data_IF_552446376259
#
_entry.id   IF_552446376259
#
_cell.length_a   1.000
_cell.length_b   1.000
_cell.length_c   1.000
_cell.angle_alpha   90.00
_cell.angle_beta   90.00
_cell.angle_gamma   90.00
#
_symmetry.space_group_name_H-M   'P 1'
#
loop_
_entity.id
_entity.type
_entity.pdbx_description
1 polymer ?
#
# COMPACT_ATOMS: atom_id res chain seq x y z
N UNK A 1 -13.12 37.86 -61.36
CA UNK A 1 -13.22 38.10 -60.32
C UNK A 1 -12.98 36.90 -59.76
N UNK A 2 -12.30 36.60 -58.10
CA UNK A 2 -12.18 35.84 -57.35
C UNK A 2 -13.48 35.05 -56.91
N UNK A 3 -13.48 33.63 -56.63
CA UNK A 3 -14.17 32.74 -55.89
C UNK A 3 -12.98 32.92 -55.02
N UNK A 4 -13.46 32.77 -53.73
CA UNK A 4 -12.96 32.39 -52.96
C UNK A 4 -14.16 31.28 -51.51
N UNK A 5 -13.54 29.93 -51.72
CA UNK A 5 -13.21 28.73 -50.70
C UNK A 5 -12.47 28.16 -51.01
N UNK A 6 -11.45 27.80 -50.14
CA UNK A 6 -10.30 26.75 -50.09
C UNK A 6 -10.83 26.56 -48.92
N UNK A 7 -11.40 24.84 -49.04
CA UNK A 7 -11.31 24.28 -47.93
C UNK A 7 -10.18 23.18 -47.39
N UNK A 8 -9.41 23.20 -46.72
CA UNK A 8 -8.07 22.52 -46.37
C UNK A 8 -8.41 21.49 -46.65
N UNK A 9 -8.31 20.39 -47.66
CA UNK A 9 -8.54 19.10 -47.31
C UNK A 9 -7.02 18.40 -46.30
N UNK A 10 -7.53 18.44 -45.15
CA UNK A 10 -6.64 17.76 -44.25
C UNK A 10 -5.91 16.53 -45.09
N UNK A 11 -4.95 16.95 -45.54
CA UNK A 11 -3.76 15.24 -46.24
C UNK A 11 -3.68 14.44 -44.79
N UNK A 12 -4.23 13.22 -44.14
CA UNK A 12 -3.80 12.56 -43.11
C UNK A 12 -2.48 11.91 -43.66
N UNK A 13 -1.58 12.32 -42.95
CA UNK A 13 -0.24 11.41 -43.71
C UNK A 13 -0.25 10.11 -43.43
N UNK A 14 0.53 9.33 -44.24
CA UNK A 14 0.59 7.55 -44.52
C UNK A 14 0.96 6.92 -43.33
N UNK A 15 -0.39 6.48 -42.78
CA UNK A 15 0.49 5.44 -41.32
C UNK A 15 1.49 4.82 -41.90
N UNK A 16 3.12 5.21 -40.76
CA UNK A 16 4.14 4.11 -40.93
C UNK A 16 3.93 2.78 -40.73
N UNK A 17 4.85 1.90 -41.94
CA UNK A 17 4.65 0.60 -41.97
C UNK A 17 4.98 -0.52 -40.46
N UNK A 18 5.13 0.39 -38.92
CA UNK A 18 5.21 -0.03 -37.54
C UNK A 18 3.59 -0.14 -37.14
N UNK A 19 2.65 0.68 -37.29
CA UNK A 19 1.35 0.45 -37.18
C UNK A 19 0.54 -0.06 -38.08
N UNK A 20 1.10 -1.16 -38.27
CA UNK A 20 0.06 -2.02 -39.19
C UNK A 20 0.10 -3.51 -38.18
N UNK A 21 -1.27 -3.44 -37.71
CA UNK A 21 -1.45 -4.49 -36.44
C UNK A 21 -1.01 -6.22 -37.89
N UNK A 22 0.23 -6.69 -36.83
CA UNK A 22 0.28 -7.91 -37.39
C UNK A 22 -0.20 -9.08 -37.42
N UNK A 23 -0.33 -9.84 -38.41
CA UNK A 23 -1.38 -10.73 -38.65
C UNK A 23 -2.08 -11.46 -38.02
N UNK A 24 -1.10 -11.59 -36.56
CA UNK A 24 -2.04 -12.09 -35.57
C UNK A 24 -2.55 -10.88 -34.02
N UNK A 25 -2.40 -9.86 -34.68
CA UNK A 25 -2.76 -8.99 -33.57
C UNK A 25 -4.26 -9.21 -32.86
N UNK A 26 -5.14 -9.61 -33.88
CA UNK A 26 -6.47 -9.82 -33.62
C UNK A 26 -6.69 -11.00 -32.94
N UNK A 27 -5.95 -11.99 -33.22
CA UNK A 27 -5.97 -13.43 -32.46
C UNK A 27 -5.31 -13.10 -30.95
N UNK A 28 -4.17 -12.67 -30.94
CA UNK A 28 -3.31 -12.31 -30.01
C UNK A 28 -4.74 -11.23 -28.75
N UNK A 29 -5.26 -10.19 -29.52
CA UNK A 29 -5.88 -9.12 -28.56
C UNK A 29 -7.46 -9.78 -28.14
N UNK A 30 -7.30 -11.17 -28.90
CA UNK A 30 -8.86 -12.15 -28.13
C UNK A 30 -8.24 -13.14 -27.10
N UNK A 31 -7.06 -13.38 -27.44
CA UNK A 31 -6.67 -14.09 -26.04
C UNK A 31 -6.00 -13.34 -24.95
N UNK A 32 -5.69 -12.62 -24.90
CA UNK A 32 -6.09 -11.45 -23.71
C UNK A 32 -6.73 -11.77 -22.64
N UNK A 33 -6.86 -12.32 -21.49
CA UNK A 33 -7.97 -12.67 -20.50
C UNK A 33 -8.36 -11.26 -20.46
N UNK A 34 -9.32 -11.06 -19.84
CA UNK A 34 -10.29 -9.57 -19.42
C UNK A 34 -9.93 -9.08 -17.85
N UNK A 35 -9.19 -10.21 -17.09
CA UNK A 35 -8.47 -9.56 -16.22
C UNK A 35 -7.54 -8.91 -15.93
N UNK A 36 -7.04 -9.28 -17.40
CA UNK A 36 -5.27 -8.82 -17.62
C UNK A 36 -5.68 -7.38 -18.27
N UNK A 37 -6.75 -7.27 -19.21
CA UNK A 37 -7.06 -6.08 -19.86
C UNK A 37 -7.58 -4.96 -18.59
N UNK A 38 -8.40 -5.26 -18.16
CA UNK A 38 -8.91 -4.25 -17.34
C UNK A 38 -8.23 -4.44 -15.39
N UNK A 39 -7.10 -4.96 -15.54
CA UNK A 39 -6.26 -4.41 -14.72
C UNK A 39 -5.57 -3.38 -14.24
N UNK A 40 -5.17 -2.59 -13.36
CA UNK A 40 -4.58 -0.99 -13.30
C UNK A 40 -2.68 -1.33 -13.99
N UNK A 41 -2.94 -0.12 -13.98
CA UNK A 41 -1.09 0.25 -14.99
C UNK A 41 -0.58 -0.60 -14.74
N UNK A 42 -0.12 -0.37 -13.04
CA UNK A 42 1.02 -0.42 -12.30
C UNK A 42 0.83 -2.12 -12.23
N UNK A 43 0.18 -2.78 -11.88
CA UNK A 43 -0.12 -4.45 -12.18
C UNK A 43 0.26 -5.27 -13.90
N UNK A 44 -0.70 -4.40 -14.20
CA UNK A 44 0.19 -4.76 -15.66
C UNK A 44 1.22 -4.28 -15.82
N UNK A 45 2.22 -3.43 -15.39
CA UNK A 45 3.69 -3.35 -15.63
C UNK A 45 4.34 -4.72 -14.65
N UNK A 46 3.55 -4.32 -14.04
CA UNK A 46 4.64 -5.94 -12.43
C UNK A 46 4.67 -7.20 -13.16
N UNK A 47 3.64 -7.71 -14.08
CA UNK A 47 3.37 -8.63 -14.21
C UNK A 47 4.23 -8.84 -15.85
N UNK A 48 4.43 -7.57 -16.10
CA UNK A 48 4.86 -7.71 -17.52
C UNK A 48 6.75 -7.55 -17.12
N UNK A 49 6.94 -7.28 -15.81
CA UNK A 49 8.44 -7.43 -15.34
C UNK A 49 8.83 -9.01 -14.63
N UNK A 50 7.52 -9.10 -14.48
CA UNK A 50 7.79 -10.59 -13.83
C UNK A 50 8.34 -11.64 -14.62
N UNK A 51 9.86 -12.42 -13.63
CA UNK A 51 10.31 -13.72 -14.65
C UNK A 51 9.07 -14.89 -14.97
N UNK A 52 8.90 -15.04 -16.25
CA UNK A 52 8.37 -15.83 -16.79
C UNK A 52 9.18 -17.70 -16.31
N UNK A 53 8.47 -18.00 -15.09
CA UNK A 53 9.32 -19.58 -14.86
C UNK A 53 7.83 -19.89 -14.11
N UNK A 54 7.56 -21.72 -15.17
CA UNK A 54 6.97 -22.47 -14.52
C UNK A 54 7.38 -23.34 -13.40
N UNK A 55 7.01 -22.93 -12.43
CA UNK A 55 7.32 -24.58 -11.14
C UNK A 55 7.08 -25.57 -11.90
N UNK A 56 7.82 -26.70 -10.89
CA UNK A 56 7.82 -28.18 -11.62
C UNK A 56 6.16 -28.56 -10.93
N UNK A 57 5.46 -28.12 -10.17
CA UNK A 57 4.70 -28.99 -9.68
C UNK A 57 3.11 -28.35 -10.72
N UNK A 58 3.45 -27.15 -11.64
CA UNK A 58 2.21 -27.04 -12.58
C UNK A 58 3.40 -27.70 -13.69
N UNK A 59 4.04 -28.13 -14.12
CA UNK A 59 4.33 -28.97 -14.89
C UNK A 59 3.74 -30.13 -15.31
N UNK A 60 4.50 -30.92 -13.95
CA UNK A 60 3.54 -31.92 -13.48
C UNK A 60 2.20 -32.38 -13.04
N UNK A 61 1.61 -31.62 -12.61
CA UNK A 61 0.08 -31.55 -12.90
C UNK A 61 -0.73 -32.02 -14.21
N UNK A 62 -1.75 -32.71 -13.97
CA UNK A 62 -2.69 -33.21 -14.93
C UNK A 62 -3.77 -32.17 -15.58
N UNK A 63 -4.11 -32.29 -16.56
CA UNK A 63 -4.89 -31.11 -17.61
C UNK A 63 -5.66 -30.61 -16.71
N UNK A 64 -6.30 -31.53 -15.95
CA UNK A 64 -7.93 -31.11 -15.27
C UNK A 64 -7.50 -30.03 -13.71
N UNK A 65 -5.90 -30.92 -13.44
CA UNK A 65 -5.60 -29.31 -12.09
C UNK A 65 -4.99 -28.79 -12.40
N UNK A 66 -4.63 -28.27 -13.50
CA UNK A 66 -4.01 -26.88 -13.84
C UNK A 66 -5.27 -26.20 -14.49
N UNK A 67 -5.93 -26.91 -15.25
CA UNK A 67 -7.03 -26.25 -15.72
C UNK A 67 -8.26 -25.24 -14.09
N UNK A 68 -8.47 -26.29 -12.87
CA UNK A 68 -8.82 -25.90 -11.65
C UNK A 68 -8.15 -24.89 -11.12
N UNK A 69 -6.73 -24.75 -10.77
CA UNK A 69 -5.74 -23.92 -10.30
C UNK A 69 -6.01 -22.89 -11.13
N UNK A 70 -5.94 -22.55 -12.09
CA UNK A 70 -6.14 -21.61 -13.39
C UNK A 70 -7.53 -20.74 -13.62
N UNK A 71 -8.59 -21.29 -13.00
CA UNK A 71 -9.70 -20.71 -13.05
C UNK A 71 -9.32 -20.01 -11.64
N UNK A 72 -9.02 -20.40 -10.43
CA UNK A 72 -9.05 -19.74 -9.09
C UNK A 72 -8.22 -18.76 -9.20
N UNK A 73 -6.75 -18.97 -10.09
CA UNK A 73 -5.73 -18.07 -9.65
C UNK A 73 -7.03 -16.52 -10.49
N UNK A 74 -7.36 -16.53 -11.71
CA UNK A 74 -8.36 -15.84 -12.67
C UNK A 74 -9.19 -15.01 -11.95
N UNK A 75 -9.87 -15.95 -11.20
CA UNK A 75 -11.11 -15.52 -10.32
C UNK A 75 -10.78 -14.69 -9.09
N UNK A 76 -9.46 -14.85 -8.42
CA UNK A 76 -8.63 -13.86 -7.60
C UNK A 76 -7.83 -12.69 -8.07
N UNK A 77 -7.83 -12.89 -9.70
CA UNK A 77 -6.95 -11.58 -10.07
C UNK A 77 -8.51 -10.97 -10.75
N UNK A 78 -9.53 -11.21 -11.55
CA UNK A 78 -10.45 -10.77 -11.16
C UNK A 78 -11.27 -9.52 -10.46
N UNK A 79 -11.07 -10.57 -9.14
CA UNK A 79 -12.26 -9.67 -7.74
C UNK A 79 -10.63 -8.82 -7.82
N UNK A 80 -9.80 -8.98 -7.61
CA UNK A 80 -8.74 -7.85 -7.33
C UNK A 80 -8.82 -7.13 -7.82
N UNK A 81 -8.92 -7.06 -9.14
CA UNK A 81 -9.37 -5.87 -10.04
C UNK A 81 -10.19 -4.95 -9.66
N UNK A 82 -11.30 -5.67 -9.42
CA UNK A 82 -12.61 -4.94 -8.90
C UNK A 82 -12.63 -4.26 -7.77
N UNK A 83 -11.69 -4.68 -6.63
CA UNK A 83 -11.58 -4.32 -5.53
C UNK A 83 -10.96 -3.04 -5.37
N UNK A 84 -9.18 -3.20 -6.21
CA UNK A 84 -8.43 -2.01 -6.94
C UNK A 84 -9.43 -0.60 -7.42
N UNK A 85 -9.95 -1.24 -8.00
CA UNK A 85 -10.73 -0.22 -9.35
C UNK A 85 -12.03 1.03 -8.09
N UNK A 86 -11.92 0.29 -7.16
CA UNK A 86 -13.04 0.61 -5.94
C UNK A 86 -12.11 1.64 -4.92
N UNK A 87 -10.41 0.75 -4.71
CA UNK A 87 -9.75 1.45 -3.67
C UNK A 87 -9.63 2.96 -4.93
N UNK A 88 -8.69 2.96 -6.10
CA UNK A 88 -8.21 3.94 -7.00
C UNK A 88 -8.28 5.39 -6.83
N UNK A 89 -9.90 5.44 -5.64
CA UNK A 89 -9.76 7.10 -5.87
C UNK A 89 -9.42 7.29 -4.35
N UNK A 90 -9.29 6.18 -3.55
CA UNK A 90 -8.41 6.22 -2.27
C UNK A 90 -7.13 7.28 -2.53
N UNK A 91 -7.03 8.37 -2.16
CA UNK A 91 -5.51 9.30 -2.16
C UNK A 91 -4.74 8.42 -1.43
N UNK A 92 -3.46 8.58 -1.39
CA UNK A 92 -2.50 8.16 -0.71
C UNK A 92 -2.29 10.01 -0.19
N UNK A 93 -1.41 9.86 0.88
CA UNK A 93 -1.45 10.92 2.20
C UNK A 93 -0.10 12.09 1.61
N UNK A 94 0.71 11.59 1.03
CA UNK A 94 1.61 12.68 0.46
C UNK A 94 0.30 13.87 -0.93
N UNK A 95 0.11 12.92 -1.78
CA UNK A 95 -0.96 13.19 -2.37
C UNK A 95 -2.03 14.39 -2.11
N UNK A 96 -2.70 14.00 -0.88
CA UNK A 96 -3.23 14.63 0.25
C UNK A 96 -3.14 15.54 0.71
N UNK A 97 -2.15 15.61 1.35
CA UNK A 97 -1.25 16.65 2.30
C UNK A 97 -0.58 17.94 1.19
N UNK A 98 0.12 17.41 0.17
CA UNK A 98 1.15 18.26 -0.57
C UNK A 98 0.40 19.56 -1.00
N UNK A 99 -1.01 19.68 -1.43
CA UNK A 99 -2.09 20.83 -2.22
C UNK A 99 -2.25 21.45 -0.58
N UNK A 100 -2.38 20.62 0.32
CA UNK A 100 -3.13 21.58 1.88
C UNK A 100 -1.96 22.15 2.14
N UNK A 101 -0.53 21.60 2.66
CA UNK A 101 0.85 22.68 2.52
C UNK A 101 0.99 23.66 1.68
N UNK A 102 1.05 23.33 0.51
CA UNK A 102 1.29 24.48 -0.30
C UNK A 102 0.90 25.94 -0.53
N UNK A 103 -0.73 25.54 -0.26
CA UNK A 103 -1.68 25.96 -0.40
C UNK A 103 -1.77 27.18 1.19
N UNK A 104 -1.14 26.43 2.15
CA UNK A 104 -1.35 27.17 3.50
C UNK A 104 -0.10 28.29 3.55
N UNK A 105 1.06 27.67 3.11
CA UNK A 105 2.61 28.17 2.91
C UNK A 105 2.06 29.45 2.39
N UNK A 106 1.32 29.66 0.97
CA UNK A 106 1.45 30.12 0.05
C UNK A 106 0.31 31.57 0.91
N UNK A 107 -0.44 31.13 1.04
CA UNK A 107 -2.18 32.55 1.73
C UNK A 107 -1.68 32.47 3.03
N UNK A 108 -0.24 32.07 3.64
CA UNK A 108 -0.22 32.63 5.31
C UNK A 108 1.42 33.53 4.70
N UNK A 109 2.15 33.25 4.16
CA UNK A 109 3.82 33.56 4.13
C UNK A 109 4.03 33.94 3.03
N UNK A 110 3.63 33.91 1.59
CA UNK A 110 3.73 34.68 0.22
C UNK A 110 4.84 33.34 -0.21
N UNK A 111 4.79 32.20 0.17
CA UNK A 111 6.30 31.75 0.23
C UNK A 111 5.45 30.24 -0.78
N UNK A 112 6.43 30.34 -1.66
CA UNK A 112 6.78 28.85 -2.83
C UNK A 112 7.96 28.61 -2.59
N UNK A 113 7.65 27.16 -2.24
CA UNK A 113 8.85 26.25 -1.99
C UNK A 113 8.46 24.66 -2.64
N UNK A 114 9.50 23.95 -2.62
CA UNK A 114 8.92 22.59 -3.27
C UNK A 114 8.79 22.09 -1.89
N UNK A 115 7.99 20.96 -1.78
CA UNK A 115 7.52 20.86 -0.26
C UNK A 115 8.31 19.44 -0.14
N UNK A 116 8.95 19.02 -1.30
CA UNK A 116 9.37 17.58 -0.89
C UNK A 116 10.78 17.56 -1.26
N UNK A 117 11.90 18.82 -1.64
CA UNK A 117 12.70 18.62 -2.05
C UNK A 117 13.09 20.12 -1.06
N UNK A 118 12.44 20.60 -0.34
CA UNK A 118 12.73 21.57 0.74
C UNK A 118 12.57 21.06 1.72
N UNK A 119 13.93 20.59 2.91
CA UNK A 119 14.49 20.15 4.32
C UNK A 119 13.99 21.16 5.15
N UNK A 120 13.12 20.71 6.37
CA UNK A 120 13.43 21.21 7.68
C UNK A 120 14.77 20.64 8.62
N UNK A 121 15.37 21.34 8.97
CA UNK A 121 16.74 20.80 9.43
C UNK A 121 16.66 21.16 10.63
N UNK A 122 16.22 20.79 12.05
CA UNK A 122 16.00 21.11 13.79
C UNK A 122 17.24 20.34 14.00
N UNK A 123 17.81 21.78 14.90
CA UNK A 123 18.62 21.41 15.68
C UNK A 123 18.31 21.56 17.13
N UNK A 124 19.46 20.99 18.40
CA UNK A 124 19.30 21.44 19.47
C UNK A 124 21.07 21.62 19.97
N UNK A 125 21.36 22.80 21.34
CA UNK A 125 22.40 22.81 21.45
C UNK A 125 22.82 21.27 22.20
N UNK A 126 24.23 21.45 22.17
CA UNK A 126 24.94 20.52 22.78
C UNK A 126 25.92 21.39 23.78
N UNK A 127 26.05 21.40 25.20
CA UNK A 127 26.16 21.92 26.59
C UNK A 127 26.87 21.15 27.17
N UNK A 128 27.73 21.89 27.86
CA UNK A 128 28.95 20.82 28.86
C UNK A 128 28.97 21.54 30.28
N UNK A 129 28.70 20.78 30.91
CA UNK A 129 29.13 21.17 32.39
C UNK A 129 27.95 21.82 33.16
N UNK A 130 28.55 22.22 34.43
CA UNK A 130 26.79 22.83 35.34
C UNK A 130 26.26 23.96 35.32
N UNK A 131 27.46 24.80 34.06
CA UNK A 131 27.11 26.02 33.54
C UNK A 131 26.42 25.97 32.13
N UNK A 132 25.69 24.91 31.85
CA UNK A 132 25.29 24.77 30.51
C UNK A 132 25.58 25.57 29.07
N UNK A 133 27.04 25.52 29.31
CA UNK A 133 27.72 26.35 28.04
C UNK A 133 27.71 25.23 26.88
N UNK A 134 27.41 25.98 26.11
CA UNK A 134 26.60 25.91 24.12
C UNK A 134 28.82 25.61 23.53
N UNK A 135 28.56 24.18 23.37
CA UNK A 135 30.22 23.86 22.67
C UNK A 135 29.66 23.73 21.36
N UNK A 136 28.83 23.25 21.02
CA UNK A 136 28.55 23.28 19.81
C UNK A 136 26.42 22.52 18.89
N UNK A 137 26.13 22.49 18.16
CA UNK A 137 24.82 21.70 17.98
C UNK A 137 24.97 20.67 17.22
N UNK A 138 23.74 19.75 17.46
CA UNK A 138 23.59 18.51 16.70
C UNK A 138 21.91 18.77 15.93
N UNK A 139 21.98 17.69 14.61
CA UNK A 139 20.86 17.64 13.91
C UNK A 139 19.48 16.60 14.97
N UNK A 140 18.61 17.13 14.96
CA UNK A 140 17.50 16.63 16.09
C UNK A 140 16.41 15.20 14.91
N UNK A 141 16.14 16.59 13.85
CA UNK A 141 15.34 16.29 12.78
C UNK A 141 16.26 16.50 11.40
N UNK A 142 15.91 15.91 10.31
CA UNK A 142 15.69 16.58 8.99
C UNK A 142 14.94 16.04 7.90
N UNK A 143 13.67 16.82 7.51
CA UNK A 143 12.84 15.98 7.02
C UNK A 143 12.27 16.78 5.67
N UNK A 144 11.75 15.82 4.46
CA UNK A 144 11.11 17.19 3.71
C UNK A 144 10.12 18.17 4.13
N UNK A 145 9.31 19.18 3.49
CA UNK A 145 8.73 19.88 4.19
C UNK A 145 6.91 19.27 4.37
N UNK A 146 7.11 18.15 3.43
CA UNK A 146 5.45 17.56 2.92
C UNK A 146 5.83 16.33 4.43
N UNK A 147 7.11 15.93 5.06
CA UNK A 147 6.56 14.79 5.26
C UNK A 147 6.76 15.42 7.14
N UNK A 148 7.36 16.78 7.30
CA UNK A 148 7.59 17.55 8.70
C UNK A 148 6.11 17.73 8.83
N UNK A 149 5.04 17.83 7.61
CA UNK A 149 3.81 18.46 8.09
C UNK A 149 2.70 17.17 8.37
N UNK A 150 3.47 15.95 8.31
CA UNK A 150 2.77 14.36 8.67
C UNK A 150 3.65 14.23 9.98
N UNK A 151 4.39 14.85 10.06
CA UNK A 151 5.29 14.66 11.56
C UNK A 151 4.72 14.63 13.49
N UNK A 152 3.64 14.89 13.07
CA UNK A 152 2.41 15.40 14.31
C UNK A 152 3.62 16.06 15.52
N UNK A 153 3.88 17.51 15.36
CA UNK A 153 4.84 18.11 16.20
C UNK A 153 4.02 18.40 17.84
N UNK A 154 4.60 18.21 18.77
CA UNK A 154 3.91 18.45 20.07
C UNK A 154 3.83 19.92 20.23
N UNK A 155 3.57 20.70 20.87
CA UNK A 155 3.48 21.95 21.64
C UNK A 155 4.37 22.60 21.97
N UNK A 156 5.34 21.83 22.74
CA UNK A 156 6.55 22.21 23.46
C UNK A 156 7.43 21.90 22.08
N UNK A 157 7.84 21.71 21.54
CA UNK A 157 8.35 21.76 20.12
C UNK A 157 7.81 22.83 18.89
N UNK A 158 6.68 23.33 19.18
CA UNK A 158 6.25 24.81 18.69
C UNK A 158 6.98 25.69 19.35
N UNK A 159 7.42 26.04 20.58
CA UNK A 159 7.90 27.28 21.38
C UNK A 159 8.98 27.83 20.84
N UNK A 160 9.07 28.95 20.66
CA UNK A 160 9.99 29.91 20.67
C UNK A 160 11.20 29.29 21.22
N UNK A 161 12.26 29.01 20.44
CA UNK A 161 13.76 28.37 21.61
C UNK A 161 13.46 26.66 21.81
N UNK A 162 12.79 26.09 21.38
CA UNK A 162 13.07 25.43 21.64
C UNK A 162 13.76 24.45 20.40
N UNK A 163 14.26 24.64 19.69
CA UNK A 163 14.87 24.75 18.50
C UNK A 163 15.77 25.56 18.46
N UNK A 164 17.42 25.44 18.44
CA UNK A 164 18.46 25.82 18.14
C UNK A 164 18.33 27.24 17.24
N UNK A 165 18.89 28.56 17.25
CA UNK A 165 18.99 29.58 16.34
C UNK A 165 19.39 29.11 14.92
N UNK A 166 19.92 28.06 14.92
CA UNK A 166 20.90 27.94 13.58
C UNK A 166 20.16 26.74 12.83
N UNK A 167 19.32 26.49 13.32
CA UNK A 167 17.54 25.34 12.53
C UNK A 167 17.65 26.07 11.37
N UNK A 168 16.74 25.54 10.33
CA UNK A 168 16.35 26.38 9.10
C UNK A 168 15.93 25.70 7.93
N UNK A 169 16.12 25.88 6.98
CA UNK A 169 15.42 25.10 6.14
C UNK A 169 16.90 24.89 4.95
N UNK A 170 16.53 23.87 4.26
CA UNK A 170 17.39 23.04 3.40
C UNK A 170 17.42 22.64 2.28
N UNK A 171 18.28 22.75 0.85
CA UNK A 171 18.11 21.77 0.13
C UNK A 171 18.88 20.68 -0.31
N UNK A 172 18.85 20.24 -0.94
CA UNK A 172 19.41 18.30 -1.52
C UNK A 172 20.83 19.42 -2.71
N UNK A 173 21.95 19.88 -2.63
CA UNK A 173 22.43 20.16 -3.61
C UNK A 173 23.18 19.20 -4.78
N UNK A 174 23.49 18.15 -4.07
CA UNK A 174 24.21 17.00 -4.46
C UNK A 174 24.21 16.07 -3.74
N UNK A 175 24.06 14.62 -3.82
CA UNK A 175 23.79 13.34 -2.79
C UNK A 175 24.62 13.78 -1.86
N UNK A 176 23.94 13.59 -0.62
CA UNK A 176 24.67 13.74 0.78
C UNK A 176 24.68 15.37 1.02
N UNK A 177 24.94 16.54 0.31
CA UNK A 177 24.84 17.68 0.31
C UNK A 177 23.99 18.46 0.18
N UNK A 178 24.01 19.75 1.68
CA UNK A 178 23.05 20.92 1.53
C UNK A 178 23.45 21.75 1.64
N UNK A 179 22.55 23.00 1.01
CA UNK A 179 23.04 24.20 1.06
C UNK A 179 21.38 25.04 1.62
N UNK A 180 21.91 25.89 2.47
CA UNK A 180 21.08 27.12 3.06
C UNK A 180 20.25 27.38 2.16
N UNK A 181 18.60 27.63 2.48
CA UNK A 181 17.34 28.01 1.60
C UNK A 181 17.15 29.39 2.34
N UNK A 182 16.99 30.84 1.55
CA UNK A 182 16.94 32.13 2.12
C UNK A 182 15.39 31.72 2.31
N UNK A 183 14.81 32.03 2.71
CA UNK A 183 13.00 32.38 2.94
C UNK A 183 13.04 33.30 3.83
N UNK A 184 11.48 34.10 4.03
CA UNK A 184 10.70 34.63 4.97
C UNK A 184 10.26 33.91 6.32
N UNK A 185 9.78 32.53 5.90
CA UNK A 185 9.35 31.56 6.47
C UNK A 185 10.42 31.25 7.57
N UNK A 186 10.01 31.42 9.10
CA UNK A 186 10.63 30.80 10.26
C UNK A 186 10.29 29.36 10.27
N UNK A 187 11.19 28.97 11.05
CA UNK A 187 11.05 27.18 11.79
C UNK A 187 9.96 27.29 12.62
N UNK A 188 9.64 28.29 13.37
CA UNK A 188 8.44 28.13 14.41
C UNK A 188 7.35 28.40 13.96
N UNK A 189 7.13 29.39 12.87
CA UNK A 189 6.19 29.71 11.63
C UNK A 189 5.34 28.07 10.99
N UNK A 190 6.62 27.71 10.12
CA UNK A 190 6.48 26.42 10.13
C UNK A 190 5.71 24.78 10.94
N UNK A 191 6.49 25.17 12.07
CA UNK A 191 5.96 23.92 13.18
C UNK A 191 4.43 24.41 13.65
N UNK A 192 3.85 25.51 13.86
CA UNK A 192 2.76 26.00 14.07
C UNK A 192 1.74 25.95 13.00
N UNK A 193 2.15 26.09 11.96
CA UNK A 193 1.10 25.76 10.49
C UNK A 193 1.33 24.40 10.75
N UNK A 194 2.13 23.56 10.84
CA UNK A 194 2.11 22.14 10.62
C UNK A 194 1.08 21.48 12.15
N UNK A 195 0.50 22.01 12.60
CA UNK A 195 0.03 21.99 13.92
C UNK A 195 -1.12 22.38 13.97
N UNK A 196 -1.83 23.58 13.41
CA UNK A 196 -2.86 24.17 12.79
C UNK A 196 -3.14 23.94 12.05
N UNK A 197 -2.85 22.86 10.97
CA UNK A 197 -3.42 22.15 9.88
C UNK A 197 -3.89 20.94 10.21
N UNK A 198 -3.23 20.19 11.17
CA UNK A 198 -3.79 19.05 11.37
C UNK A 198 -4.02 17.95 10.32
N UNK A 199 -3.02 18.05 9.47
CA UNK A 199 -3.51 16.90 8.36
C UNK A 199 -3.89 15.76 8.68
N UNK A 200 -3.19 15.05 9.69
CA UNK A 200 -3.46 14.08 10.27
C UNK A 200 -4.90 13.51 10.53
N UNK A 201 -5.37 14.40 10.79
CA UNK A 201 -7.03 14.80 11.66
C UNK A 201 -8.00 14.89 10.59
N UNK A 202 -7.68 15.95 9.44
CA UNK A 202 -8.08 15.86 7.97
C UNK A 202 -7.94 14.74 7.17
N UNK A 203 -6.91 14.24 7.16
CA UNK A 203 -6.70 12.67 6.75
C UNK A 203 -7.54 11.69 7.11
N UNK A 204 -7.78 11.54 8.35
CA UNK A 204 -8.65 10.52 9.17
C UNK A 204 -10.22 11.01 9.06
N UNK A 205 -10.85 11.86 8.72
CA UNK A 205 -11.71 11.76 8.15
C UNK A 205 -12.48 11.73 7.01
N UNK A 206 -10.97 12.09 6.09
CA UNK A 206 -11.28 11.99 4.60
C UNK A 206 -11.15 10.18 4.18
N UNK A 207 -10.99 9.31 5.57
CA UNK A 207 -10.49 7.82 5.14
C UNK A 207 -11.91 7.52 5.72
N UNK A 208 -12.19 7.89 6.69
CA UNK A 208 -13.76 7.77 7.58
C UNK A 208 -14.30 7.86 6.64
N UNK A 209 -14.81 8.68 5.60
CA UNK A 209 -15.52 9.04 5.08
C UNK A 209 -15.95 8.40 3.22
N UNK A 210 -14.68 7.81 2.77
CA UNK A 210 -14.26 6.94 1.73
C UNK A 210 -14.71 5.71 2.14
N UNK A 211 -14.35 5.37 3.43
CA UNK A 211 -14.60 3.58 3.85
C UNK A 211 -15.86 3.67 4.36
N UNK A 212 -16.54 4.82 4.84
CA UNK A 212 -17.79 4.28 5.38
C UNK A 212 -18.94 5.64 4.94
N UNK A 213 -19.18 5.77 3.31
CA UNK A 213 -19.77 6.46 2.81
C UNK A 213 -21.09 6.68 3.90
N UNK A 214 -21.90 7.77 3.08
CA UNK A 214 -23.00 7.94 4.42
C UNK A 214 -24.43 7.20 3.21
N UNK A 215 -23.96 6.43 1.89
CA UNK A 215 -24.87 5.30 1.71
C UNK A 215 -24.71 4.05 1.52
N UNK A 216 -25.23 3.38 2.57
CA UNK A 216 -25.47 2.32 2.88
C UNK A 216 -24.74 0.76 1.95
N UNK A 217 -25.06 1.26 0.44
CA UNK A 217 -24.92 0.39 -0.81
C UNK A 217 -24.03 0.59 -1.07
N UNK A 218 -22.85 1.63 -0.63
CA UNK A 218 -21.56 1.70 -1.33
C UNK A 218 -20.91 1.13 -0.09
N UNK A 219 -21.22 1.08 1.16
CA UNK A 219 -20.62 0.54 2.23
C UNK A 219 -20.29 -1.31 1.94
N UNK A 220 -21.65 -1.30 1.62
CA UNK A 220 -22.01 -2.90 1.15
C UNK A 220 -21.24 -3.60 0.10
N UNK A 221 -21.23 -2.44 -1.12
CA UNK A 221 -20.89 -3.16 -2.06
C UNK A 221 -18.85 -2.87 -2.05
N UNK A 222 -18.23 -1.99 -1.26
CA UNK A 222 -16.75 -2.12 -0.96
C UNK A 222 -17.07 -3.21 0.12
N UNK A 223 -17.37 -3.52 0.84
CA UNK A 223 -16.98 -4.97 2.05
C UNK A 223 -17.26 -6.22 1.15
N UNK A 224 -18.41 -6.20 0.31
CA UNK A 224 -18.66 -7.39 -0.29
C UNK A 224 -17.30 -7.70 -1.25
N UNK A 225 -16.75 -6.83 -2.26
CA UNK A 225 -15.79 -6.56 -3.10
C UNK A 225 -14.55 -7.24 -2.19
N UNK A 226 -14.55 -6.29 -0.89
CA UNK A 226 -12.86 -6.59 -0.06
C UNK A 226 -13.19 -8.56 -0.29
N UNK A 227 -14.88 -8.73 0.46
CA UNK A 227 -14.76 -10.51 0.92
C UNK A 227 -15.12 -11.27 -0.18
N UNK A 228 -15.12 -11.02 -1.50
CA UNK A 228 -14.88 -11.39 -2.39
C UNK A 228 -13.66 -11.90 -2.74
N UNK A 229 -12.90 -10.80 -2.55
CA UNK A 229 -11.17 -10.80 -3.37
C UNK A 229 -10.63 -11.92 -2.77
N UNK A 230 -10.48 -11.71 -0.65
CA UNK A 230 -10.09 -12.00 -0.12
C UNK A 230 -10.54 -14.06 -0.63
N UNK A 231 -11.66 -14.01 -0.37
CA UNK A 231 -12.32 -15.63 -0.77
C UNK A 231 -11.72 -16.11 -1.98
N UNK A 232 -11.69 -15.36 -2.76
CA UNK A 232 -11.35 -16.05 -4.12
C UNK A 232 -9.14 -16.29 -4.34
N UNK A 233 -8.97 -15.56 -3.46
CA UNK A 233 -7.48 -15.70 -3.12
C UNK A 233 -7.18 -16.71 -2.47
N UNK A 234 -8.42 -16.89 -0.90
CA UNK A 234 -7.94 -17.95 -0.24
C UNK A 234 -8.33 -19.35 -1.33
N UNK A 235 -9.60 -19.30 -2.26
CA UNK A 235 -9.50 -20.73 -2.95
C UNK A 235 -8.25 -20.90 -3.31
N UNK A 236 -8.01 -19.80 -4.25
CA UNK A 236 -6.39 -20.09 -5.51
C UNK A 236 -5.53 -20.68 -4.13
N UNK A 237 -5.41 -20.44 -3.61
CA UNK A 237 -4.45 -20.74 -2.65
C UNK A 237 -4.64 -22.33 -2.17
N UNK A 238 -5.82 -22.24 -1.56
CA UNK A 238 -6.26 -23.87 -1.25
C UNK A 238 -5.97 -24.91 -2.10
N UNK A 239 -6.73 -24.50 -3.68
CA UNK A 239 -6.59 -25.14 -4.83
C UNK A 239 -5.34 -25.44 -5.27
N UNK A 240 -4.31 -24.37 -4.86
CA UNK A 240 -2.66 -24.84 -5.57
C UNK A 240 -1.94 -25.71 -4.11
N UNK A 241 -2.52 -25.49 -3.18
CA UNK A 241 -1.45 -26.11 -1.62
C UNK A 241 -2.23 -28.02 -1.84
N UNK A 242 -3.17 -28.02 -2.27
CA UNK A 242 -3.59 -29.05 -2.38
C UNK A 242 -3.04 -29.97 -3.73
N UNK A 243 -2.91 -29.04 -4.78
CA UNK A 243 -2.22 -29.61 -5.60
C UNK A 243 -0.87 -30.05 -5.39
N UNK A 244 0.40 -29.17 -4.53
CA UNK A 244 1.77 -29.46 -3.90
C UNK A 244 1.35 -30.22 -3.16
N UNK A 245 0.40 -30.73 -2.55
CA UNK A 245 0.15 -31.89 -1.40
C UNK A 245 0.77 -31.11 -0.12
N UNK A 246 0.26 -30.03 -0.02
CA UNK A 246 0.78 -28.88 1.39
C UNK A 246 -0.25 -29.78 2.61
N UNK A 247 -1.84 -29.75 1.93
CA UNK A 247 -2.65 -29.89 2.55
C UNK A 247 -3.23 -31.05 2.15
N UNK A 248 -4.06 -31.61 3.27
CA UNK A 248 -5.09 -33.19 2.98
C UNK A 248 -6.49 -32.45 1.99
N UNK A 249 -6.82 -33.38 1.42
CA UNK A 249 -8.30 -33.10 0.85
C UNK A 249 -9.62 -32.79 1.98
N UNK A 250 -9.36 -33.17 2.92
CA UNK A 250 -10.39 -32.94 4.02
C UNK A 250 -9.91 -31.66 4.53
N UNK A 251 -8.85 -31.06 4.57
CA UNK A 251 -8.35 -29.89 4.94
C UNK A 251 -9.30 -28.70 3.87
N UNK A 252 -8.43 -28.98 2.69
CA UNK A 252 -9.09 -28.46 1.46
C UNK A 252 -10.75 -28.18 1.35
N UNK A 253 -11.32 -29.46 1.67
CA UNK A 253 -12.83 -29.35 2.02
C UNK A 253 -13.34 -28.59 3.11
N UNK A 254 -12.81 -28.28 4.07
CA UNK A 254 -13.11 -27.83 5.60
C UNK A 254 -12.56 -25.99 4.75
N UNK A 255 -11.58 -25.86 4.29
CA UNK A 255 -11.30 -24.35 3.53
C UNK A 255 -12.63 -23.83 2.53
N UNK A 256 -12.81 -24.63 1.83
CA UNK A 256 -14.13 -24.57 0.86
C UNK A 256 -15.10 -24.26 1.57
N UNK A 257 -15.71 -24.88 2.62
CA UNK A 257 -16.72 -24.47 3.35
C UNK A 257 -16.90 -23.36 4.05
N UNK A 258 -15.75 -22.92 4.73
CA UNK A 258 -15.39 -21.72 5.37
C UNK A 258 -15.44 -20.49 3.91
N UNK A 259 -14.97 -20.61 2.87
CA UNK A 259 -15.12 -19.90 1.75
C UNK A 259 -16.96 -19.47 1.63
N UNK A 260 -17.80 -20.95 1.36
CA UNK A 260 -18.82 -20.82 1.46
C UNK A 260 -19.70 -20.05 2.29
N UNK A 261 -19.11 -19.76 3.47
CA UNK A 261 -19.79 -19.24 4.34
C UNK A 261 -20.07 -19.88 5.69
N UNK A 262 -19.64 -21.24 5.90
CA UNK A 262 -19.69 -22.34 7.06
C UNK A 262 -19.12 -21.99 8.71
N UNK A 263 -19.85 -21.28 9.52
CA UNK A 263 -19.71 -20.97 10.67
C UNK A 263 -18.82 -21.97 11.60
N UNK A 264 -19.49 -22.93 11.74
CA UNK A 264 -18.69 -24.32 12.47
C UNK A 264 -18.07 -25.36 11.56
N UNK A 265 -17.36 -25.02 10.98
CA UNK A 265 -16.59 -26.16 10.22
C UNK A 265 -16.07 -27.27 10.67
N UNK A 266 -15.70 -28.49 10.46
CA UNK A 266 -15.08 -29.55 10.96
C UNK A 266 -14.29 -30.14 10.15
N UNK A 267 -13.03 -30.52 10.52
CA UNK A 267 -12.36 -31.79 10.00
C UNK A 267 -12.22 -33.04 10.50
N UNK A 268 -12.11 -34.25 9.85
CA UNK A 268 -12.38 -35.67 10.64
C UNK A 268 -13.59 -35.01 11.74
N UNK A 269 -14.38 -34.83 11.50
CA UNK A 269 -15.44 -34.69 12.77
C UNK A 269 -15.14 -33.89 14.01
N UNK A 270 -13.72 -33.29 13.88
CA UNK A 270 -13.62 -32.39 15.05
C UNK A 270 -13.84 -30.69 14.64
N UNK A 271 -14.77 -29.89 15.46
CA UNK A 271 -14.90 -29.00 15.46
C UNK A 271 -13.46 -27.77 14.88
N UNK A 272 -13.51 -26.75 14.10
CA UNK A 272 -12.45 -25.91 13.59
C UNK A 272 -13.34 -24.88 14.11
N UNK A 273 -12.31 -23.93 15.00
CA UNK A 273 -12.64 -22.85 15.40
C UNK A 273 -11.34 -21.39 15.01
N UNK A 274 -12.71 -20.08 14.47
CA UNK A 274 -11.71 -19.28 13.87
C UNK A 274 -10.75 -18.29 14.67
N UNK A 275 -9.75 -17.89 14.76
CA UNK A 275 -8.93 -17.08 15.96
C UNK A 275 -7.97 -16.30 15.47
N UNK A 276 -8.75 -15.16 15.77
CA UNK A 276 -7.49 -13.57 15.62
C UNK A 276 -5.95 -13.72 15.66
N UNK A 277 -5.44 -13.77 15.18
CA UNK A 277 -3.87 -13.95 15.26
C UNK A 277 -3.56 -12.64 16.05
N UNK A 278 -2.98 -12.81 17.84
CA UNK A 278 -2.73 -11.67 18.44
C UNK A 278 -1.26 -12.13 19.14
N UNK A 279 -0.38 -11.14 18.84
CA UNK A 279 1.08 -11.68 19.46
C UNK A 279 0.76 -9.88 20.65
N UNK A 280 1.70 -10.77 21.87
CA UNK A 280 1.52 -9.40 23.01
C UNK A 280 0.35 -8.80 22.99
N UNK A 281 -0.98 -9.33 23.46
CA UNK A 281 -2.16 -8.63 22.96
C UNK A 281 -2.37 -7.31 22.46
N UNK A 282 -1.61 -7.63 21.00
CA UNK A 282 -1.71 -6.64 19.63
C UNK A 282 -2.42 -7.75 18.51
N UNK A 283 -4.11 -7.49 18.66
CA UNK A 283 -4.56 -8.39 17.59
C UNK A 283 -3.46 -7.60 16.10
N UNK A 284 -3.63 -8.94 15.48
CA UNK A 284 -3.25 -8.36 13.78
C UNK A 284 -4.54 -8.44 13.03
N UNK A 285 -4.85 -6.58 12.63
CA UNK A 285 -6.11 -6.88 11.90
C UNK A 285 -6.29 -7.17 10.16
N UNK A 286 -5.27 -8.04 10.21
CA UNK A 286 -5.20 -8.24 8.27
C UNK A 286 -6.38 -9.33 8.04
N UNK A 287 -6.99 -9.85 8.71
CA UNK A 287 -7.86 -11.03 8.59
C UNK A 287 -7.07 -12.45 8.17
N UNK A 288 -6.18 -12.50 8.77
CA UNK A 288 -5.08 -13.87 9.10
C UNK A 288 -5.94 -14.54 10.29
N UNK A 289 -7.01 -15.07 9.99
CA UNK A 289 -7.79 -16.25 11.25
C UNK A 289 -7.02 -17.72 10.73
N UNK A 290 -5.60 -17.77 11.79
CA UNK A 290 -5.75 -18.71 12.24
C UNK A 290 -6.43 -20.09 13.04
N UNK A 291 -6.43 -21.38 11.55
CA UNK A 291 -7.31 -22.41 12.19
C UNK A 291 -6.24 -23.15 13.10
N UNK A 292 -6.82 -22.63 14.41
CA UNK A 292 -5.72 -24.16 15.60
C UNK A 292 -6.31 -25.31 15.51
N UNK A 293 -5.64 -26.04 14.88
CA UNK A 293 -6.42 -27.30 14.79
C UNK A 293 -5.39 -28.03 16.19
N UNK A 294 -6.38 -28.70 17.38
CA UNK A 294 -5.73 -29.49 18.27
C UNK A 294 -5.37 -31.15 17.95
N UNK A 295 -4.66 -31.38 17.17
CA UNK A 295 -4.17 -32.71 17.28
C UNK A 295 -3.32 -32.54 18.53
N UNK A 296 -3.91 -34.08 19.22
CA UNK A 296 -3.14 -34.40 20.62
C UNK A 296 -2.16 -35.00 19.35
N UNK A 297 -0.79 -34.86 19.12
CA UNK A 297 0.40 -35.39 18.74
C UNK A 297 1.30 -35.14 20.08
N UNK A 298 1.12 -36.22 20.72
CA UNK A 298 2.32 -36.21 21.78
C UNK A 298 3.51 -36.49 21.20
N UNK A 299 4.47 -35.60 20.76
CA UNK A 299 6.01 -35.88 20.76
C UNK A 299 6.54 -35.14 21.55
N UNK A 300 7.54 -35.92 22.22
CA UNK A 300 8.36 -35.29 23.48
C UNK A 300 8.36 -34.98 24.04
N UNK A 301 7.51 -35.13 25.71
CA UNK A 301 8.50 -35.13 26.51
C UNK A 301 8.54 -36.28 27.42
N UNK A 302 9.70 -36.90 27.74
CA UNK A 302 10.33 -37.04 29.20
C UNK A 302 11.76 -37.85 28.76
N UNK A 303 12.58 -38.02 28.55
CA UNK A 303 13.53 -38.53 30.05
C UNK A 303 14.27 -37.01 31.00
N UNK A 304 14.20 -37.26 31.18
CA UNK A 304 14.84 -36.55 32.93
C UNK A 304 14.68 -37.68 33.78
N UNK A 305 15.79 -38.16 33.96
CA UNK A 305 16.29 -38.78 35.46
C UNK A 305 18.11 -39.21 34.98
N UNK A 306 18.86 -38.58 35.44
CA UNK A 306 19.76 -39.16 36.27
C UNK A 306 21.28 -38.19 36.56
N UNK A 307 20.97 -38.10 38.17
CA UNK A 307 21.78 -37.29 39.14
C UNK A 307 23.03 -35.91 38.94
N UNK A 308 22.70 -35.19 39.83
CA UNK A 308 23.40 -35.20 41.03
C UNK A 308 24.32 -35.65 41.16
N UNK A 309 25.77 -35.05 40.80
CA UNK A 309 26.69 -34.45 41.30
C UNK A 309 27.73 -33.28 40.68
#
# INVERSE_FOLDING_TARGET
MRNPNASPQETAAPLTAADQPGVHAEFIAGSIPAWLVDALPERREAIKQAPFRLSNWYLTASPAQRQCVNEGFEASLASQTLLDKTMARLQDIDAFAAPLLVKALKDRFAVDLDVNKTFVQLKKPLALGVFEVEVSTFEVLKLPLLQAALHNFEEDECAIGHFHSSSGFVVESAPGQFSKVTTALTVVQLLNLCRELDIGAQYQVYLKDFLRPANPVAVAMLRHRFVASQKAAMRAAAEQALLQKDIEPNDYAMILSVIGGEMNPKVDGKPVWFRDLGLIKKKKNDGLCAVSYWRKVSLLRRDHSLCSQ
#
